data_IF_450038042033
#
_entry.id   IF_450038042033
#
_cell.length_a   1.000
_cell.length_b   1.000
_cell.length_c   1.000
_cell.angle_alpha   90.00
_cell.angle_beta   90.00
_cell.angle_gamma   90.00
#
_symmetry.space_group_name_H-M   'P 1'
#
loop_
_entity.id
_entity.type
_entity.pdbx_description
1 polymer ?
#
# COMPACT_ATOMS: atom_id res chain seq x y z
N UNK A 1 -41.19 -35.67 22.32
CA UNK A 1 -41.50 -35.62 21.01
C UNK A 1 -40.46 -33.92 20.54
N UNK A 2 -39.07 -34.01 21.28
CA UNK A 2 -37.80 -34.01 20.80
C UNK A 2 -37.07 -33.10 20.02
N UNK A 3 -37.29 -31.32 20.26
CA UNK A 3 -36.77 -30.91 19.80
C UNK A 3 -35.20 -30.61 18.69
N UNK A 4 -35.07 -32.22 20.37
CA UNK A 4 -33.51 -32.64 19.53
C UNK A 4 -32.90 -33.34 18.13
N UNK A 5 -34.17 -33.89 17.83
CA UNK A 5 -34.17 -34.57 17.05
C UNK A 5 -34.55 -33.88 15.32
N UNK A 6 -35.45 -32.89 15.21
CA UNK A 6 -34.95 -31.52 14.64
C UNK A 6 -33.71 -31.43 14.11
N UNK A 7 -33.13 -30.69 15.20
CA UNK A 7 -31.65 -30.12 14.90
C UNK A 7 -31.10 -31.19 14.83
N UNK A 8 -30.88 -32.48 14.96
CA UNK A 8 -29.91 -33.35 14.29
C UNK A 8 -30.40 -33.86 12.56
N UNK A 9 -31.62 -33.84 12.32
CA UNK A 9 -32.03 -34.00 10.82
C UNK A 9 -31.50 -33.04 10.16
N UNK A 10 -31.67 -31.38 10.68
CA UNK A 10 -31.03 -30.67 9.57
C UNK A 10 -29.37 -30.84 9.81
N UNK A 11 -28.75 -30.74 11.11
CA UNK A 11 -27.31 -31.26 10.65
C UNK A 11 -26.79 -32.78 9.65
N UNK A 12 -27.41 -33.31 9.65
CA UNK A 12 -26.85 -34.61 8.80
C UNK A 12 -27.67 -34.19 7.32
N UNK A 13 -28.68 -33.21 7.36
CA UNK A 13 -29.03 -32.94 5.62
C UNK A 13 -27.66 -31.72 4.81
N UNK A 14 -27.01 -30.85 6.00
CA UNK A 14 -26.17 -30.13 5.62
C UNK A 14 -24.65 -30.96 5.42
N UNK A 15 -24.48 -31.81 6.08
CA UNK A 15 -23.41 -32.40 5.84
C UNK A 15 -22.99 -33.31 5.02
N UNK A 16 -24.52 -34.03 3.90
CA UNK A 16 -24.41 -34.67 3.21
C UNK A 16 -24.47 -33.95 2.04
N UNK A 17 -24.38 -32.57 1.77
CA UNK A 17 -24.73 -31.67 0.47
C UNK A 17 -23.26 -31.08 0.06
N UNK A 18 -22.22 -31.28 0.84
CA UNK A 18 -20.88 -30.90 0.77
C UNK A 18 -19.88 -31.77 0.22
N UNK A 19 -20.45 -33.31 -0.30
CA UNK A 19 -19.38 -34.07 -0.98
C UNK A 19 -19.46 -34.55 -2.27
N UNK A 20 -19.70 -33.03 -3.22
CA UNK A 20 -19.51 -32.92 -4.53
C UNK A 20 -18.59 -32.23 -4.81
N UNK A 21 -17.27 -32.55 -4.33
CA UNK A 21 -15.95 -31.60 -5.20
C UNK A 21 -16.02 -31.66 -6.56
N UNK A 22 -15.95 -30.66 -7.12
CA UNK A 22 -15.70 -30.12 -8.62
C UNK A 22 -13.70 -30.47 -8.33
N UNK A 23 -13.26 -31.21 -8.68
CA UNK A 23 -11.86 -31.80 -9.28
C UNK A 23 -11.47 -30.14 -10.30
N UNK A 24 -10.87 -29.11 -9.20
CA UNK A 24 -9.86 -28.61 -9.51
C UNK A 24 -8.92 -29.05 -10.54
N UNK A 25 -8.26 -28.85 -11.65
CA UNK A 25 -7.60 -29.17 -12.71
C UNK A 25 -6.21 -28.59 -12.20
N UNK A 26 -5.28 -28.75 -11.88
CA UNK A 26 -4.29 -28.58 -11.30
C UNK A 26 -3.57 -27.21 -12.40
N UNK A 27 -3.29 -26.12 -12.20
CA UNK A 27 -3.05 -25.03 -12.93
C UNK A 27 -1.62 -25.08 -13.36
N UNK A 28 -0.53 -25.45 -14.46
CA UNK A 28 0.34 -26.02 -14.87
C UNK A 28 1.21 -24.66 -14.46
N UNK A 29 2.20 -24.02 -13.39
CA UNK A 29 2.97 -23.40 -13.10
C UNK A 29 4.05 -23.53 -13.60
N UNK A 30 4.39 -23.51 -14.89
CA UNK A 30 5.33 -23.52 -15.72
C UNK A 30 6.73 -22.97 -14.74
N UNK A 31 7.44 -23.63 -14.82
CA UNK A 31 8.94 -23.05 -13.59
C UNK A 31 9.34 -21.66 -14.58
N UNK A 32 8.81 -20.68 -14.39
CA UNK A 32 9.55 -19.38 -14.85
C UNK A 32 10.69 -19.29 -14.60
N UNK A 33 11.85 -19.82 -15.29
CA UNK A 33 12.98 -19.04 -14.41
C UNK A 33 13.23 -17.69 -14.21
N UNK A 34 13.53 -17.49 -12.77
CA UNK A 34 14.12 -16.09 -11.98
C UNK A 34 15.23 -15.12 -13.67
N UNK A 35 14.39 -13.96 -13.84
CA UNK A 35 15.36 -13.46 -14.57
C UNK A 35 16.77 -13.19 -13.53
N UNK A 36 17.71 -13.16 -14.44
CA UNK A 36 19.18 -13.12 -13.92
C UNK A 36 19.53 -11.47 -14.60
N UNK A 37 19.80 -10.76 -13.47
CA UNK A 37 19.91 -9.77 -13.99
C UNK A 37 21.75 -9.76 -13.72
N UNK A 38 22.14 -9.92 -15.82
CA UNK A 38 23.53 -9.67 -15.78
C UNK A 38 24.32 -8.64 -15.11
N UNK A 39 25.25 -8.47 -14.44
CA UNK A 39 26.46 -7.39 -13.90
C UNK A 39 26.70 -7.09 -14.95
N UNK A 40 26.28 -5.99 -15.01
CA UNK A 40 27.33 -5.40 -16.58
C UNK A 40 29.18 -5.47 -16.17
N UNK A 41 29.79 -6.43 -16.37
CA UNK A 41 31.41 -6.53 -16.89
C UNK A 41 31.24 -5.98 -18.60
N UNK A 42 32.50 -4.46 -18.61
CA UNK A 42 32.68 -4.21 -19.59
C UNK A 42 33.34 -4.99 -20.79
N UNK A 43 32.65 -5.09 -22.45
CA UNK A 43 33.69 -5.51 -23.36
C UNK A 43 34.01 -4.35 -23.92
N UNK A 44 35.00 -4.49 -24.21
CA UNK A 44 36.13 -3.57 -25.52
C UNK A 44 35.91 -4.37 -26.31
N UNK A 45 35.77 -4.40 -27.69
CA UNK A 45 36.54 -4.80 -28.56
C UNK A 45 35.97 -3.88 -30.17
N UNK A 46 37.72 -3.47 -30.27
CA UNK A 46 37.93 -2.91 -31.98
C UNK A 46 37.13 -3.29 -32.79
N UNK A 47 37.24 -2.64 -34.31
CA UNK A 47 36.53 -2.68 -35.29
C UNK A 47 36.73 -3.67 -36.12
N UNK A 48 36.06 -3.76 -37.38
CA UNK A 48 36.39 -3.69 -38.76
C UNK A 48 35.34 -4.38 -39.73
N UNK A 49 34.29 -3.76 -40.22
CA UNK A 49 34.41 -3.70 -42.07
C UNK A 49 34.04 -4.74 -42.95
N UNK A 50 33.03 -4.34 -44.01
CA UNK A 50 32.39 -3.83 -44.97
C UNK A 50 31.49 -4.40 -45.97
N UNK A 51 30.94 -3.00 -46.75
CA UNK A 51 29.17 -3.18 -46.71
C UNK A 51 28.83 -4.39 -48.16
N UNK A 52 27.06 -4.89 -48.08
CA UNK A 52 26.62 -5.29 -49.23
C UNK A 52 25.49 -4.21 -49.51
N UNK A 53 25.36 -3.66 -50.64
CA UNK A 53 24.36 -2.77 -51.51
C UNK A 53 23.68 -3.38 -52.24
N UNK A 54 22.67 -2.19 -52.04
CA UNK A 54 21.33 -2.94 -53.22
C UNK A 54 20.16 -3.43 -52.83
N UNK A 55 19.13 -2.74 -52.36
CA UNK A 55 18.24 -2.89 -53.31
C UNK A 55 17.21 -1.26 -52.82
N UNK A 56 16.27 -0.48 -53.64
CA UNK A 56 16.06 0.74 -53.69
C UNK A 56 15.13 0.87 -52.63
N UNK A 57 14.94 2.69 -52.34
CA UNK A 57 14.18 3.08 -52.08
C UNK A 57 12.74 3.43 -52.31
N UNK A 58 11.85 2.85 -51.60
CA UNK A 58 10.20 3.11 -51.34
C UNK A 58 10.40 3.90 -50.00
N UNK A 59 9.96 4.79 -49.73
CA UNK A 59 10.01 5.80 -48.51
C UNK A 59 8.01 5.76 -48.27
N UNK A 60 7.40 4.81 -48.50
CA UNK A 60 6.02 5.05 -48.20
C UNK A 60 5.76 5.88 -46.85
N UNK A 61 5.40 7.57 -46.66
CA UNK A 61 4.85 7.77 -46.00
C UNK A 61 4.54 7.29 -44.46
N UNK A 62 5.03 8.06 -43.32
CA UNK A 62 5.30 7.09 -41.79
C UNK A 62 3.28 7.24 -41.73
N UNK A 63 2.29 6.69 -42.24
CA UNK A 63 1.09 6.29 -41.28
C UNK A 63 1.52 5.74 -39.56
N UNK A 64 2.16 6.25 -39.15
CA UNK A 64 3.19 6.05 -37.69
C UNK A 64 2.47 4.49 -37.55
N UNK A 65 3.23 3.37 -38.25
CA UNK A 65 3.36 2.02 -38.24
C UNK A 65 3.42 1.36 -37.36
N UNK A 66 3.49 1.65 -35.75
CA UNK A 66 3.19 0.91 -35.08
C UNK A 66 3.24 -1.02 -35.34
N UNK A 67 4.19 -1.54 -34.66
CA UNK A 67 3.62 -3.11 -34.96
C UNK A 67 4.47 -3.58 -33.67
N UNK A 68 3.44 -3.56 -32.69
CA UNK A 68 3.82 -4.50 -31.39
C UNK A 68 4.70 -5.80 -31.66
N UNK A 69 6.10 -5.82 -31.64
CA UNK A 69 7.06 -6.99 -31.78
C UNK A 69 7.06 -7.72 -30.34
N UNK A 70 6.73 -8.67 -29.71
CA UNK A 70 6.93 -8.98 -28.46
C UNK A 70 8.49 -9.71 -28.61
N UNK A 71 8.90 -9.65 -29.50
CA UNK A 71 10.59 -10.46 -29.63
C UNK A 71 11.73 -9.10 -30.17
N UNK A 72 11.26 -8.47 -30.47
CA UNK A 72 11.77 -7.05 -31.01
C UNK A 72 12.67 -6.69 -29.71
N UNK A 73 13.48 -5.54 -30.01
CA UNK A 73 14.31 -4.82 -28.77
C UNK A 73 12.67 -3.58 -28.56
N UNK A 74 12.60 -3.43 -26.90
CA UNK A 74 11.60 -2.62 -26.46
C UNK A 74 12.20 -1.51 -25.92
N UNK A 75 11.49 0.07 -26.48
CA UNK A 75 12.22 1.15 -26.19
C UNK A 75 11.99 1.52 -24.76
N UNK A 76 11.83 0.86 -23.98
CA UNK A 76 12.10 1.19 -22.63
C UNK A 76 13.45 2.00 -21.84
N UNK A 77 13.36 2.78 -20.61
CA UNK A 77 14.70 3.13 -19.98
C UNK A 77 14.06 3.36 -19.10
N UNK A 78 14.97 3.52 -17.94
CA UNK A 78 14.94 3.46 -16.28
C UNK A 78 14.33 5.02 -16.48
N UNK A 79 13.88 5.15 -15.39
CA UNK A 79 13.14 6.98 -14.65
C UNK A 79 13.54 7.06 -13.59
N UNK A 80 13.31 7.82 -12.70
CA UNK A 80 13.14 8.34 -11.45
C UNK A 80 11.98 8.30 -11.01
N UNK A 81 11.61 7.42 -10.01
CA UNK A 81 10.52 7.25 -9.43
C UNK A 81 9.65 8.35 -9.37
N UNK A 82 9.73 9.48 -8.86
CA UNK A 82 9.19 11.17 -8.57
C UNK A 82 10.13 11.70 -8.74
N UNK A 83 9.46 13.33 -9.03
CA UNK A 83 10.79 14.27 -9.00
C UNK A 83 11.53 14.66 -7.77
N UNK A 84 11.91 15.71 -8.30
CA UNK A 84 13.31 16.30 -7.07
C UNK A 84 12.16 17.29 -6.18
N UNK A 85 11.04 17.88 -6.65
CA UNK A 85 10.01 18.71 -5.40
C UNK A 85 9.13 17.20 -4.81
N UNK A 86 8.44 16.49 -5.82
CA UNK A 86 8.20 14.98 -4.80
C UNK A 86 9.52 14.18 -3.55
N UNK A 87 10.41 14.60 -4.05
CA UNK A 87 11.15 13.85 -3.16
C UNK A 87 11.53 14.58 -2.05
N UNK A 88 11.72 16.21 -1.77
CA UNK A 88 11.45 17.08 -0.97
C UNK A 88 10.13 16.54 0.06
N UNK A 89 9.36 17.05 -0.29
CA UNK A 89 7.91 16.33 0.42
C UNK A 89 7.66 15.29 0.54
N UNK A 90 8.57 14.27 0.32
CA UNK A 90 8.66 12.64 0.38
C UNK A 90 9.30 13.06 1.85
N UNK A 91 10.41 13.35 2.02
CA UNK A 91 11.48 13.69 3.16
C UNK A 91 10.45 13.97 4.15
N UNK A 92 9.55 15.48 3.85
CA UNK A 92 8.86 16.46 4.80
C UNK A 92 8.37 15.24 5.59
N UNK A 93 7.41 14.79 4.83
CA UNK A 93 5.65 14.02 4.83
C UNK A 93 7.07 12.26 5.86
N UNK A 94 7.88 12.36 5.65
CA UNK A 94 8.48 10.65 6.40
C UNK A 94 9.09 11.17 8.23
N UNK A 95 9.37 12.80 8.13
CA UNK A 95 9.81 13.36 9.26
C UNK A 95 8.61 13.46 10.07
N UNK A 96 7.51 14.51 9.59
CA UNK A 96 6.31 14.42 9.87
C UNK A 96 5.90 13.37 10.56
N UNK A 97 5.42 12.05 9.54
CA UNK A 97 4.64 10.73 10.02
C UNK A 97 5.62 9.62 10.22
N UNK A 98 6.74 9.36 10.71
CA UNK A 98 7.83 8.30 10.64
C UNK A 98 7.18 7.02 11.35
N UNK A 99 5.85 7.25 11.98
CA UNK A 99 5.02 5.84 11.87
C UNK A 99 4.13 5.48 11.58
N UNK A 100 4.37 6.14 10.06
CA UNK A 100 2.86 6.06 8.32
C UNK A 100 3.58 5.50 7.39
N UNK A 101 2.99 4.71 7.20
CA UNK A 101 3.68 4.18 5.24
C UNK A 101 3.31 5.05 4.55
N UNK A 102 4.32 6.09 3.99
CA UNK A 102 3.89 7.01 2.14
C UNK A 102 4.63 5.81 0.90
N UNK A 103 3.40 5.60 0.48
CA UNK A 103 3.25 5.24 -0.89
C UNK A 103 3.35 6.44 -1.94
N UNK A 104 4.23 6.14 -3.37
CA UNK A 104 4.32 7.24 -4.13
C UNK A 104 3.68 6.70 -5.11
N UNK A 105 3.11 7.80 -6.40
CA UNK A 105 3.09 7.36 -8.04
C UNK A 105 1.49 6.86 -8.06
N UNK A 106 0.62 6.26 -6.68
CA UNK A 106 -0.22 5.38 -7.07
C UNK A 106 -1.12 5.93 -7.76
N UNK A 107 -2.19 4.49 -8.32
CA UNK A 107 -3.12 4.70 -9.43
C UNK A 107 -4.09 4.74 -8.41
N UNK A 108 -5.31 5.37 -9.01
CA UNK A 108 -6.44 5.66 -8.29
C UNK A 108 -7.53 4.55 -8.45
N UNK A 109 -6.78 3.42 -8.89
CA UNK A 109 -7.60 2.11 -9.40
C UNK A 109 -7.00 1.49 -7.66
N UNK A 110 -6.04 1.59 -7.31
CA UNK A 110 -5.58 0.71 -6.27
C UNK A 110 -6.24 1.44 -5.29
N UNK A 111 -6.24 2.58 -4.85
CA UNK A 111 -7.26 3.32 -3.81
C UNK A 111 -9.07 2.93 -3.61
N UNK A 112 -9.86 2.66 -4.71
CA UNK A 112 -10.80 2.70 -5.06
C UNK A 112 -11.59 1.70 -5.47
N UNK A 113 -12.67 1.09 -5.00
CA UNK A 113 -13.46 -0.18 -5.57
C UNK A 113 -15.03 0.53 -6.20
N UNK A 114 -15.57 -0.32 -7.12
CA UNK A 114 -16.98 0.14 -7.91
C UNK A 114 -17.67 -0.64 -6.76
N UNK A 115 -18.92 0.43 -6.51
CA UNK A 115 -19.67 -0.18 -5.60
C UNK A 115 -20.45 -1.80 -6.66
N UNK A 116 -20.95 -2.33 -5.58
CA UNK A 116 -22.27 -2.98 -6.46
C UNK A 116 -22.69 -2.91 -7.01
N UNK A 117 -23.06 -3.90 -8.53
CA UNK A 117 -24.36 -3.63 -9.34
C UNK A 117 -23.82 -2.20 -10.34
N UNK A 118 -22.57 -1.84 -10.28
CA UNK A 118 -21.96 -0.92 -11.63
C UNK A 118 -20.87 -1.74 -12.67
N UNK A 119 -20.52 -1.64 -13.53
CA UNK A 119 -19.60 -2.26 -14.67
C UNK A 119 -18.58 -1.67 -14.58
N UNK A 120 -17.56 -2.64 -13.23
CA UNK A 120 -16.31 -2.53 -13.46
C UNK A 120 -15.51 -1.82 -14.13
N UNK A 121 -15.41 -2.46 -15.32
CA UNK A 121 -14.81 -2.29 -16.88
C UNK A 121 -14.79 -0.93 -17.19
N UNK A 122 -16.11 0.03 -17.34
CA UNK A 122 -16.47 0.48 -17.66
C UNK A 122 -15.83 1.93 -17.07
N UNK A 123 -15.84 1.62 -15.55
CA UNK A 123 -15.53 2.32 -14.50
C UNK A 123 -13.94 2.52 -14.27
N UNK A 124 -13.31 1.18 -14.29
CA UNK A 124 -11.68 1.06 -14.44
C UNK A 124 -11.21 1.61 -15.37
N UNK A 125 -11.82 2.08 -16.80
CA UNK A 125 -10.94 2.41 -18.08
C UNK A 125 -11.18 4.22 -17.69
N UNK A 126 -12.18 4.63 -16.94
CA UNK A 126 -11.94 5.70 -16.94
C UNK A 126 -10.78 6.62 -15.70
N UNK A 127 -10.38 5.75 -14.91
CA UNK A 127 -9.64 6.45 -13.96
C UNK A 127 -8.00 5.24 -13.81
N UNK A 128 -8.05 4.54 -14.82
CA UNK A 128 -6.89 3.87 -14.97
C UNK A 128 -5.30 4.65 -15.18
N UNK A 129 -5.46 5.67 -15.87
CA UNK A 129 -4.48 6.82 -16.70
C UNK A 129 -4.07 7.53 -14.97
N UNK A 130 -5.05 7.80 -14.23
CA UNK A 130 -4.68 8.77 -13.17
C UNK A 130 -3.93 8.12 -11.85
N UNK A 131 -2.97 8.74 -11.39
CA UNK A 131 -2.40 8.52 -10.22
C UNK A 131 -2.64 9.44 -9.34
N UNK A 132 -2.51 9.71 -7.81
CA UNK A 132 -1.73 10.42 -6.98
C UNK A 132 -0.61 10.26 -6.24
N UNK A 133 -0.03 11.49 -6.08
CA UNK A 133 1.63 11.84 -5.89
C UNK A 133 2.22 11.07 -4.74
N UNK A 134 1.26 11.22 -3.77
CA UNK A 134 1.57 10.45 -2.64
C UNK A 134 0.27 10.09 -1.86
N UNK A 135 -0.15 8.69 -1.08
CA UNK A 135 -0.47 8.09 -0.39
C UNK A 135 -0.29 7.91 1.57
N UNK A 136 -0.82 8.69 2.28
CA UNK A 136 -0.16 7.99 3.56
C UNK A 136 -1.32 7.46 4.17
N UNK A 137 -0.53 6.19 4.70
CA UNK A 137 -1.27 5.11 5.34
C UNK A 137 -0.67 4.64 6.70
N UNK A 138 -2.16 3.94 7.34
CA UNK A 138 -1.66 3.40 8.79
C UNK A 138 -0.77 2.38 8.92
N UNK A 139 -0.75 2.11 10.13
CA UNK A 139 -0.49 1.06 10.55
C UNK A 139 -0.68 -0.70 9.94
N UNK A 140 -1.74 -0.48 9.64
CA UNK A 140 -2.68 -1.52 8.95
C UNK A 140 -2.96 -1.62 7.44
N UNK A 141 -2.70 -0.70 6.92
CA UNK A 141 -2.41 0.04 5.43
C UNK A 141 -3.51 0.26 5.14
N UNK A 142 -4.22 0.97 6.02
CA UNK A 142 -5.40 1.40 5.81
C UNK A 142 -5.18 3.19 4.71
N UNK A 143 -5.63 3.58 4.18
CA UNK A 143 -5.85 4.74 3.38
C UNK A 143 -5.91 5.97 4.64
N UNK A 144 -5.52 7.01 4.68
CA UNK A 144 -5.77 8.11 5.55
C UNK A 144 -5.95 9.26 4.55
N UNK A 145 -5.16 9.39 3.54
CA UNK A 145 -5.21 10.51 2.92
C UNK A 145 -4.53 10.09 1.42
N UNK A 146 -4.91 10.72 0.77
CA UNK A 146 -4.48 11.08 -0.60
C UNK A 146 -3.82 12.64 -1.14
N UNK A 147 -2.18 12.86 -1.86
CA UNK A 147 -1.68 14.35 -1.53
C UNK A 147 -1.20 14.55 -3.31
N UNK A 148 -1.30 15.45 -3.52
CA UNK A 148 -1.03 16.28 -4.95
C UNK A 148 0.08 17.22 -4.73
N UNK A 149 0.85 17.37 -5.58
CA UNK A 149 1.70 18.77 -5.45
C UNK A 149 1.56 19.31 -7.26
N UNK A 150 0.69 20.76 -6.76
CA UNK A 150 -0.01 21.43 -7.82
C UNK A 150 1.54 21.91 -8.21
N UNK A 151 1.86 22.74 -9.63
CA UNK A 151 2.45 23.79 -10.55
C UNK A 151 1.36 24.89 -10.79
N UNK A 152 1.93 26.29 -10.67
CA UNK A 152 1.36 27.46 -11.53
C UNK A 152 0.94 27.23 -12.96
N UNK A 153 1.55 26.46 -13.59
CA UNK A 153 1.15 25.73 -14.58
C UNK A 153 0.01 25.09 -15.04
N UNK A 154 -0.78 24.56 -13.60
CA UNK A 154 -2.14 24.19 -14.07
C UNK A 154 -3.33 25.07 -14.89
N UNK A 155 -3.25 26.28 -14.48
CA UNK A 155 -4.74 26.72 -14.52
C UNK A 155 -5.25 27.41 -16.03
N UNK A 156 -4.10 26.76 -17.08
CA UNK A 156 -4.62 27.01 -18.39
C UNK A 156 -5.27 25.94 -19.25
N UNK A 157 -4.83 24.48 -18.40
CA UNK A 157 -5.41 23.83 -19.64
C UNK A 157 -6.70 22.85 -19.03
N UNK A 158 -7.56 23.14 -20.27
CA UNK A 158 -8.94 22.58 -19.76
C UNK A 158 -9.05 21.50 -19.75
N UNK A 159 -8.20 20.52 -20.55
CA UNK A 159 -8.39 19.05 -20.16
C UNK A 159 -7.61 18.40 -18.67
N UNK A 160 -6.49 19.23 -18.25
CA UNK A 160 -6.43 19.30 -16.75
C UNK A 160 -7.02 19.60 -15.74
N UNK A 161 -7.75 20.51 -15.87
CA UNK A 161 -8.70 20.63 -14.48
C UNK A 161 -10.16 19.44 -15.30
N UNK A 162 -10.24 19.22 -16.55
CA UNK A 162 -11.33 18.21 -16.23
C UNK A 162 -10.35 16.80 -15.42
N UNK A 163 -9.44 16.25 -15.66
CA UNK A 163 -9.15 15.44 -15.43
C UNK A 163 -8.48 15.77 -13.32
N UNK A 164 -8.60 16.54 -12.98
CA UNK A 164 -7.74 17.08 -12.00
C UNK A 164 -9.35 16.51 -10.94
N UNK A 165 -10.20 17.87 -11.67
CA UNK A 165 -12.02 17.34 -11.65
C UNK A 165 -12.64 16.20 -11.30
N UNK A 166 -12.00 14.88 -12.19
CA UNK A 166 -12.96 14.03 -12.23
C UNK A 166 -11.84 12.77 -11.04
N UNK A 167 -10.84 13.24 -10.68
CA UNK A 167 -9.44 12.70 -9.45
C UNK A 167 -10.19 12.81 -8.14
N UNK A 168 -10.68 14.06 -7.60
CA UNK A 168 -11.46 14.74 -7.12
C UNK A 168 -12.66 13.96 -6.84
N UNK A 169 -13.62 13.92 -7.63
CA UNK A 169 -15.04 13.29 -7.57
C UNK A 169 -15.06 11.94 -7.35
N UNK A 170 -13.39 11.16 -7.71
CA UNK A 170 -13.55 10.15 -7.53
C UNK A 170 -13.10 9.33 -5.96
N UNK A 171 -11.60 10.21 -5.32
CA UNK A 171 -11.55 10.22 -4.40
C UNK A 171 -12.86 10.34 -3.21
N UNK A 172 -13.02 11.26 -3.28
CA UNK A 172 -14.38 12.02 -2.29
C UNK A 172 -15.65 11.28 -2.31
N UNK A 173 -15.63 10.69 -3.62
CA UNK A 173 -17.15 9.26 -3.91
C UNK A 173 -16.34 8.22 -2.97
N UNK A 174 -15.15 8.12 -2.68
CA UNK A 174 -14.32 7.16 -2.15
C UNK A 174 -14.43 7.37 -0.71
N UNK A 175 -14.89 8.26 0.18
CA UNK A 175 -14.39 8.59 1.30
C UNK A 175 -13.03 8.76 1.11
N UNK A 176 -11.81 9.24 0.32
CA UNK A 176 -10.98 9.63 1.03
C UNK A 176 -10.33 10.73 0.69
N UNK A 177 -9.77 11.59 1.89
CA UNK A 177 -9.34 12.82 2.21
C UNK A 177 -8.24 13.27 1.06
N UNK A 178 -8.32 14.20 0.30
CA UNK A 178 -7.05 14.91 -0.70
C UNK A 178 -6.77 16.24 -0.07
N UNK A 179 -5.15 15.88 0.23
CA UNK A 179 -4.69 17.17 -0.01
C UNK A 179 -3.59 17.55 -0.75
N UNK A 180 -3.65 19.39 -1.29
CA UNK A 180 -3.46 19.70 -2.17
C UNK A 180 -2.77 20.61 -1.47
N UNK A 181 -0.62 21.00 -1.89
CA UNK A 181 0.03 21.84 -1.87
C UNK A 181 0.62 22.36 -3.03
N UNK A 182 0.79 23.36 -3.22
CA UNK A 182 1.31 24.14 -4.52
C UNK A 182 3.55 23.99 -4.48
N UNK A 183 3.86 23.43 -5.40
CA UNK A 183 5.56 23.20 -5.71
C UNK A 183 5.76 24.59 -5.23
N UNK A 184 4.98 25.99 -5.13
CA UNK A 184 5.78 26.90 -5.14
C UNK A 184 6.17 27.13 -3.52
N UNK A 185 5.33 26.92 -3.10
CA UNK A 185 4.37 26.95 -1.45
C UNK A 185 4.99 25.33 -0.37
N UNK A 186 5.78 25.03 -0.41
CA UNK A 186 6.74 23.90 0.32
C UNK A 186 6.06 23.36 1.63
N UNK A 187 5.00 22.80 2.38
CA UNK A 187 5.00 22.81 3.53
C UNK A 187 6.00 23.04 4.06
N UNK A 188 6.12 23.37 5.26
CA UNK A 188 6.93 22.45 6.44
C UNK A 188 6.65 21.45 7.30
N UNK A 189 7.47 20.69 8.15
CA UNK A 189 7.02 19.74 8.74
C UNK A 189 6.29 19.86 9.90
N UNK A 190 6.11 20.92 9.91
CA UNK A 190 4.83 21.58 11.37
C UNK A 190 3.73 21.55 10.54
N UNK A 191 3.65 22.37 9.55
CA UNK A 191 2.68 22.67 8.56
C UNK A 191 1.88 21.29 7.89
N UNK A 192 2.49 20.49 7.82
CA UNK A 192 1.83 19.30 7.60
C UNK A 192 1.41 18.84 8.75
N UNK A 193 2.13 18.38 9.82
CA UNK A 193 0.97 18.19 10.79
C UNK A 193 -0.14 18.28 11.37
N UNK A 194 -0.14 19.77 11.24
CA UNK A 194 -1.59 20.55 11.20
C UNK A 194 -2.66 20.59 10.17
N UNK A 195 -1.30 19.83 9.22
CA UNK A 195 -3.11 19.78 7.81
C UNK A 195 -3.56 18.56 8.52
N UNK A 196 -3.09 17.20 9.42
CA UNK A 196 -3.22 16.68 9.42
C UNK A 196 -3.79 15.61 10.86
N UNK A 197 -4.48 16.63 11.93
CA UNK A 197 -5.11 16.79 12.78
C UNK A 197 -5.39 15.26 13.56
N UNK A 198 -6.18 14.51 12.81
CA UNK A 198 -6.75 12.95 12.76
C UNK A 198 -5.28 12.04 13.18
N UNK A 199 -4.13 12.04 12.37
CA UNK A 199 -2.94 11.93 12.58
C UNK A 199 -2.46 12.07 14.30
N UNK A 200 -1.99 13.30 14.47
CA UNK A 200 -1.73 13.66 15.97
C UNK A 200 -2.34 13.26 17.21
N UNK A 201 -3.72 13.58 16.37
CA UNK A 201 -4.69 12.81 17.91
C UNK A 201 -4.62 11.79 18.56
N UNK A 202 -4.60 10.76 17.21
CA UNK A 202 -4.31 9.42 17.26
C UNK A 202 -3.02 8.88 18.26
N UNK A 203 -1.86 9.51 17.77
CA UNK A 203 -0.45 9.72 18.62
C UNK A 203 -0.26 9.82 19.91
N UNK A 204 -1.02 11.17 19.80
CA UNK A 204 -0.81 11.74 21.57
C UNK A 204 -2.06 10.34 22.35
N UNK A 205 -3.35 9.56 21.80
CA UNK A 205 -4.15 8.74 22.81
C UNK A 205 -2.84 7.51 22.71
N UNK A 206 -2.35 7.15 21.91
CA UNK A 206 -1.43 6.05 21.85
C UNK A 206 -0.42 6.45 22.88
N UNK A 207 0.21 7.16 22.85
CA UNK A 207 1.65 7.71 23.75
C UNK A 207 0.88 8.05 25.54
N UNK A 208 -0.17 8.37 25.68
CA UNK A 208 -1.15 8.79 26.62
C UNK A 208 -0.93 7.22 27.10
N UNK A 209 -1.54 6.52 26.54
CA UNK A 209 -2.13 4.79 27.14
C UNK A 209 -0.71 3.84 27.20
N UNK A 210 0.13 4.13 26.45
CA UNK A 210 1.81 3.43 27.06
C UNK A 210 1.96 3.79 28.49
N UNK A 211 2.21 5.53 28.46
CA UNK A 211 2.90 5.87 29.91
C UNK A 211 2.20 5.31 31.16
N UNK A 212 0.24 5.62 30.63
CA UNK A 212 -0.30 4.64 32.17
C UNK A 212 0.00 3.73 32.66
N UNK A 213 0.09 2.70 31.24
CA UNK A 213 0.32 1.41 31.87
C UNK A 213 2.04 0.80 32.24
N UNK A 214 2.48 1.65 32.04
CA UNK A 214 3.96 1.26 32.37
C UNK A 214 3.93 1.84 33.88
N UNK A 215 2.95 3.29 34.37
CA UNK A 215 3.18 3.41 35.68
C UNK A 215 2.58 3.02 36.43
N UNK A 216 1.57 1.64 36.30
CA UNK A 216 0.53 0.78 36.98
C UNK A 216 1.27 -0.54 37.41
N UNK A 217 2.45 -0.73 36.86
CA UNK A 217 3.08 -1.84 36.92
C UNK A 217 4.23 -1.68 37.81
N UNK A 218 4.02 -0.89 38.81
CA UNK A 218 4.88 -0.08 39.93
C UNK A 218 4.55 -0.30 41.41
N UNK A 219 3.87 -1.51 41.17
CA UNK A 219 3.46 -1.93 43.17
C UNK A 219 4.43 -2.03 43.94
N UNK A 220 4.08 -1.67 45.02
CA UNK A 220 5.22 -1.27 46.23
C UNK A 220 5.15 -2.97 46.36
N UNK A 221 6.39 -3.43 46.44
CA UNK A 221 6.63 -4.87 47.46
C UNK A 221 6.47 -4.87 48.80
N UNK A 222 5.39 -4.95 49.28
CA UNK A 222 4.96 -5.41 50.67
C UNK A 222 5.51 -6.60 51.13
N UNK A 223 6.63 -6.10 51.70
CA UNK A 223 7.85 -7.22 52.24
C UNK A 223 6.75 -8.09 53.68
N UNK A 224 6.70 -9.82 53.01
CA UNK A 224 5.99 -10.58 53.95
C UNK A 224 6.45 -10.72 55.38
N UNK A 225 5.67 -11.10 56.01
CA UNK A 225 5.83 -10.38 57.88
C UNK A 225 5.38 -11.82 57.94
N UNK A 226 6.33 -12.79 58.16
CA UNK A 226 6.05 -13.97 58.54
C UNK A 226 4.90 -13.95 60.15
N UNK A 227 3.79 -14.37 60.25
CA UNK A 227 3.64 -15.11 61.77
C UNK A 227 4.39 -15.84 62.19
N UNK A 228 4.80 -15.26 63.00
CA UNK A 228 5.08 -16.28 64.67
C UNK A 228 4.31 -17.31 64.97
N UNK A 229 4.77 -18.76 65.18
CA UNK A 229 3.42 -19.45 65.76
C UNK A 229 4.10 -20.14 67.05
N UNK A 230 3.43 -19.49 67.77
CA UNK A 230 3.41 -19.96 69.61
C UNK A 230 2.41 -20.94 69.31
N UNK A 231 3.28 -22.29 69.64
CA UNK A 231 2.87 -23.39 70.62
C UNK A 231 3.96 -24.17 71.67
N UNK A 232 3.70 -24.18 73.04
CA UNK A 232 4.29 -24.57 73.74
C UNK A 232 3.42 -26.31 74.40
N UNK A 233 4.36 -26.84 75.62
CA UNK A 233 5.75 -27.72 75.71
C UNK A 233 5.40 -29.30 75.65
N UNK A 234 6.46 -29.97 75.46
CA UNK A 234 6.33 -31.13 76.48
C UNK A 234 7.28 -32.04 76.03
N UNK A 235 7.79 -32.56 76.33
CA UNK A 235 8.52 -34.07 77.29
C UNK A 235 9.89 -34.09 77.56
N UNK A 236 10.27 -34.18 79.04
CA UNK A 236 11.45 -34.56 79.78
C UNK A 236 10.64 -36.13 80.13
N UNK A 237 11.68 -37.27 79.87
CA UNK A 237 12.14 -38.42 80.54
C UNK A 237 12.89 -38.88 80.51
N UNK A 238 14.14 -39.03 81.36
CA UNK A 238 15.74 -40.48 81.31
C UNK A 238 15.00 -41.88 80.61
N UNK A 239 16.02 -42.23 80.04
CA UNK A 239 16.88 -43.34 80.50
C UNK A 239 18.18 -43.56 79.29
#
# INVERSE_FOLDING_TARGET
MDFFFLIFAIMVAIGVAMATGKKKTPRNYNKRRFPTWPTSESRTTTASSTPKSFASQQSKTPTNGFRYDPDGEWPFQKRQLITDTESLLFQRLREAFPEHYIFTQVQLSQLVSVKKGHDFKRWFLRINQMSVDFVIADQQLNTIAAIELDDKTHYTNEERHKADAKKDKTLTAAGIRIVRWRCEIMPSTEQIRLAFPEIVSRESITAFTSEKTANDRTEPSISHITPEQDRAPAQLKNF
#
